data_IF_005278243331
#
_entry.id   IF_005278243331
#
_cell.length_a   1.000
_cell.length_b   1.000
_cell.length_c   1.000
_cell.angle_alpha   90.00
_cell.angle_beta   90.00
_cell.angle_gamma   90.00
#
_symmetry.space_group_name_H-M   'P 1'
#
loop_
_entity.id
_entity.type
_entity.pdbx_description
1 polymer ?
#
# COMPACT_ATOMS: atom_id res chain seq x y z
N UNK A 1 12.81 -2.83 -55.90
CA UNK A 1 12.99 -1.29 -55.33
C UNK A 1 13.16 -1.73 -54.18
N UNK A 2 13.98 -0.88 -53.44
CA UNK A 2 13.85 -0.85 -51.48
C UNK A 2 13.91 0.60 -51.46
N UNK A 3 12.62 0.10 -50.47
CA UNK A 3 11.96 1.34 -49.99
C UNK A 3 13.11 2.20 -49.26
N UNK A 4 13.81 2.91 -49.36
CA UNK A 4 14.00 3.36 -48.09
C UNK A 4 13.72 4.22 -47.05
N UNK A 5 13.00 3.99 -45.74
CA UNK A 5 12.81 3.97 -44.90
C UNK A 5 13.17 5.36 -44.45
N UNK A 6 13.08 6.50 -45.12
CA UNK A 6 13.11 7.82 -44.65
C UNK A 6 12.95 7.95 -43.25
N UNK A 7 13.95 7.75 -42.27
CA UNK A 7 13.67 8.42 -40.94
C UNK A 7 13.50 9.81 -40.80
N UNK A 8 12.50 10.31 -40.43
CA UNK A 8 11.86 11.88 -40.48
C UNK A 8 12.78 12.76 -38.99
N UNK A 9 13.80 13.49 -39.78
CA UNK A 9 14.83 14.15 -38.70
C UNK A 9 14.28 15.46 -37.63
N UNK A 10 12.92 15.17 -37.56
CA UNK A 10 12.04 15.78 -36.57
C UNK A 10 12.29 15.41 -35.15
N UNK A 11 13.35 14.77 -34.26
CA UNK A 11 13.60 14.52 -33.43
C UNK A 11 14.94 15.12 -32.38
N UNK A 12 15.46 15.80 -33.21
CA UNK A 12 16.77 15.93 -32.76
C UNK A 12 16.93 17.51 -31.94
N UNK A 13 16.17 16.78 -30.82
CA UNK A 13 16.88 18.57 -29.74
C UNK A 13 18.17 19.11 -29.45
N UNK A 14 18.37 20.10 -29.00
CA UNK A 14 19.51 21.37 -28.95
C UNK A 14 20.34 20.05 -28.23
N UNK A 15 19.95 19.41 -27.15
CA UNK A 15 20.89 18.79 -25.82
C UNK A 15 21.16 17.45 -26.70
N UNK A 16 20.71 16.74 -27.64
CA UNK A 16 20.92 15.61 -28.22
C UNK A 16 22.08 15.89 -29.12
N UNK A 17 22.23 17.04 -30.19
CA UNK A 17 23.26 17.38 -30.79
C UNK A 17 24.41 17.53 -29.69
N UNK A 18 24.54 18.27 -28.85
CA UNK A 18 25.94 18.53 -27.70
C UNK A 18 26.50 17.19 -26.81
N UNK A 19 25.48 16.58 -26.64
CA UNK A 19 25.93 15.03 -26.23
C UNK A 19 26.59 14.34 -27.32
N UNK A 20 26.33 14.38 -28.28
CA UNK A 20 27.57 13.26 -29.74
C UNK A 20 26.30 12.04 -29.27
N UNK A 21 24.40 12.37 -29.50
CA UNK A 21 24.65 10.75 -29.11
C UNK A 21 22.80 10.69 -29.28
N UNK A 22 22.11 9.31 -29.80
CA UNK A 22 20.76 9.59 -29.68
C UNK A 22 19.88 9.89 -28.31
N UNK A 23 18.91 10.21 -28.65
CA UNK A 23 18.10 10.66 -27.25
C UNK A 23 17.96 9.64 -26.64
N UNK A 24 18.75 10.43 -25.17
CA UNK A 24 19.04 10.13 -24.13
C UNK A 24 17.34 9.61 -23.53
N UNK A 25 17.54 8.30 -22.40
CA UNK A 25 16.22 8.37 -21.59
C UNK A 25 16.12 9.42 -20.86
N UNK A 26 14.94 10.13 -20.18
CA UNK A 26 14.33 10.62 -19.47
C UNK A 26 15.27 10.28 -17.87
N UNK A 27 15.58 9.60 -17.61
CA UNK A 27 16.80 8.91 -16.67
C UNK A 27 17.64 9.78 -16.61
N UNK A 28 18.39 9.83 -17.82
CA UNK A 28 19.72 10.08 -18.16
C UNK A 28 19.28 11.88 -18.04
N UNK A 29 18.70 12.38 -18.75
CA UNK A 29 18.60 13.97 -18.29
C UNK A 29 18.04 14.76 -16.77
N UNK A 30 17.66 13.72 -16.07
CA UNK A 30 17.33 13.97 -14.47
C UNK A 30 18.27 13.79 -14.18
N UNK A 31 19.29 12.34 -13.95
CA UNK A 31 20.72 12.99 -13.95
C UNK A 31 21.52 13.86 -13.87
N UNK A 32 21.59 14.04 -15.12
CA UNK A 32 22.28 15.05 -15.45
C UNK A 32 22.10 16.75 -15.48
N UNK A 33 20.61 17.06 -15.30
CA UNK A 33 20.46 18.28 -14.39
C UNK A 33 21.04 18.31 -13.24
N UNK A 34 20.75 16.74 -12.23
CA UNK A 34 20.96 16.92 -10.94
C UNK A 34 22.42 17.29 -10.64
N UNK A 35 23.67 16.33 -11.85
CA UNK A 35 24.37 16.29 -11.30
C UNK A 35 25.27 17.92 -11.70
N UNK A 36 24.68 18.13 -12.95
CA UNK A 36 25.09 19.99 -13.56
C UNK A 36 24.65 20.82 -12.01
N UNK A 37 23.70 20.67 -11.48
CA UNK A 37 22.84 21.86 -10.37
C UNK A 37 24.35 21.35 -9.30
N UNK A 38 24.45 20.29 -8.72
CA UNK A 38 24.72 20.14 -7.48
C UNK A 38 26.27 20.43 -7.53
N UNK A 39 27.27 19.45 -8.70
CA UNK A 39 28.50 19.28 -8.75
C UNK A 39 28.87 20.29 -9.83
N UNK A 40 28.32 21.50 -11.01
CA UNK A 40 29.12 22.14 -11.37
C UNK A 40 28.12 23.33 -11.19
N UNK A 41 27.58 23.85 -10.09
CA UNK A 41 27.06 24.77 -9.66
C UNK A 41 25.87 25.77 -10.62
N UNK A 42 25.44 24.75 -11.46
CA UNK A 42 24.50 25.36 -12.43
C UNK A 42 23.47 26.36 -12.13
N UNK A 43 22.86 26.21 -11.11
CA UNK A 43 22.04 27.38 -10.73
C UNK A 43 20.42 27.25 -10.97
N UNK A 44 19.98 25.93 -11.24
CA UNK A 44 18.84 25.68 -12.07
C UNK A 44 17.56 25.91 -11.40
N UNK A 45 16.90 26.37 -11.84
CA UNK A 45 15.48 26.11 -11.42
C UNK A 45 14.99 24.88 -11.12
N UNK A 46 14.39 24.03 -9.72
CA UNK A 46 14.30 23.19 -9.66
C UNK A 46 12.96 23.05 -9.91
N UNK A 47 11.92 23.87 -10.41
CA UNK A 47 10.95 23.30 -11.12
C UNK A 47 10.93 22.65 -12.19
N UNK A 48 11.80 23.07 -12.88
CA UNK A 48 12.36 22.48 -14.59
C UNK A 48 12.92 21.10 -14.32
N UNK A 49 13.22 20.88 -13.29
CA UNK A 49 13.91 18.92 -13.35
C UNK A 49 12.87 17.87 -13.53
N UNK A 50 13.30 17.24 -14.12
CA UNK A 50 11.58 16.26 -15.16
C UNK A 50 10.80 17.01 -15.67
N UNK A 51 10.92 18.09 -15.69
CA UNK A 51 9.76 18.65 -16.66
C UNK A 51 9.86 19.06 -18.01
N UNK A 52 8.73 19.51 -18.78
CA UNK A 52 8.70 19.48 -20.40
C UNK A 52 10.06 20.70 -20.42
N UNK A 53 10.93 21.50 -20.25
CA UNK A 53 11.93 22.35 -20.50
C UNK A 53 13.30 21.75 -19.50
N UNK A 54 13.21 20.58 -19.14
CA UNK A 54 14.63 20.57 -18.27
C UNK A 54 15.54 20.61 -19.45
N UNK A 55 15.38 19.65 -20.96
CA UNK A 55 16.33 19.30 -21.62
C UNK A 55 16.87 20.66 -22.06
N UNK A 56 16.06 21.56 -21.94
CA UNK A 56 16.59 23.31 -22.41
C UNK A 56 17.19 23.53 -21.61
N UNK A 57 16.90 23.75 -20.44
CA UNK A 57 17.57 24.53 -19.38
C UNK A 57 19.37 23.77 -19.34
N UNK A 58 19.59 22.35 -19.56
CA UNK A 58 20.68 21.66 -19.41
C UNK A 58 21.48 22.04 -21.13
N UNK A 59 20.65 21.99 -22.36
CA UNK A 59 21.16 22.08 -23.25
C UNK A 59 21.76 23.91 -23.10
N UNK A 60 21.19 24.92 -22.58
CA UNK A 60 21.42 26.39 -22.55
C UNK A 60 22.86 26.53 -21.49
N UNK A 61 22.79 26.00 -20.66
CA UNK A 61 24.48 25.64 -19.59
C UNK A 61 25.75 24.83 -20.44
N UNK A 62 25.05 23.72 -20.71
CA UNK A 62 26.31 23.12 -21.72
C UNK A 62 26.29 24.12 -23.00
N UNK A 63 26.07 24.45 -23.57
CA UNK A 63 26.37 25.92 -24.76
C UNK A 63 27.59 26.56 -24.75
N UNK A 64 27.13 26.76 -23.20
CA UNK A 64 28.25 27.94 -22.38
C UNK A 64 29.60 27.37 -21.89
N UNK A 65 29.43 25.95 -21.50
CA UNK A 65 30.33 25.07 -20.95
C UNK A 65 30.94 23.82 -21.96
N UNK A 66 31.55 23.98 -22.92
CA UNK A 66 31.79 22.89 -23.68
C UNK A 66 32.97 21.93 -23.67
N UNK A 67 33.59 23.00 -22.49
CA UNK A 67 34.96 22.19 -21.60
C UNK A 67 34.64 20.82 -21.40
N UNK A 68 33.05 20.86 -20.04
CA UNK A 68 32.75 19.86 -19.03
C UNK A 68 31.60 18.65 -20.09
N UNK A 69 31.84 19.04 -21.59
CA UNK A 69 30.91 17.86 -22.18
C UNK A 69 31.97 16.31 -21.76
N UNK A 70 32.76 16.28 -22.54
CA UNK A 70 34.06 15.15 -21.88
C UNK A 70 33.81 14.69 -20.61
N UNK A 71 33.63 15.17 -19.79
CA UNK A 71 34.26 14.64 -18.11
C UNK A 71 32.22 13.82 -18.37
N UNK A 72 30.86 14.74 -18.86
CA UNK A 72 29.94 14.07 -18.37
C UNK A 72 29.50 13.09 -18.78
N UNK A 73 30.35 12.21 -19.80
CA UNK A 73 30.28 10.73 -20.35
C UNK A 73 30.70 10.01 -19.22
N UNK A 74 32.17 10.32 -18.94
CA UNK A 74 32.83 9.72 -17.94
C UNK A 74 32.13 9.57 -16.55
N UNK A 75 31.34 10.61 -16.25
CA UNK A 75 30.70 10.59 -14.98
C UNK A 75 29.48 9.76 -15.00
N UNK A 76 28.55 10.17 -16.03
CA UNK A 76 27.48 8.77 -16.46
C UNK A 76 28.24 7.97 -16.21
N UNK A 77 29.23 6.96 -16.40
CA UNK A 77 29.68 5.26 -15.68
C UNK A 77 29.58 5.44 -14.31
N UNK A 78 30.75 6.26 -13.61
CA UNK A 78 30.69 6.41 -12.25
C UNK A 78 29.50 5.89 -11.65
N UNK A 79 27.97 6.84 -12.16
CA UNK A 79 26.88 7.54 -11.62
C UNK A 79 25.48 6.34 -11.38
N UNK A 80 25.38 5.75 -13.15
CA UNK A 80 24.14 5.10 -13.16
C UNK A 80 24.84 3.77 -13.35
N UNK A 81 23.87 3.23 -12.52
CA UNK A 81 23.47 1.65 -12.87
C UNK A 81 23.01 1.38 -13.94
N UNK A 82 22.85 0.28 -14.85
CA UNK A 82 22.08 -0.43 -15.97
C UNK A 82 20.50 -0.88 -15.12
N UNK A 83 19.76 -0.84 -16.38
CA UNK A 83 18.57 -0.36 -15.40
C UNK A 83 17.67 -1.35 -15.06
N UNK A 84 18.45 -2.65 -15.39
CA UNK A 84 18.06 -4.03 -14.60
C UNK A 84 18.17 -4.14 -13.38
N UNK A 85 18.99 -3.28 -12.50
CA UNK A 85 19.30 -3.57 -10.95
C UNK A 85 18.09 -2.34 -10.74
N UNK A 86 17.51 -1.71 -11.63
CA UNK A 86 16.39 -0.80 -10.82
C UNK A 86 14.82 -0.90 -11.55
N UNK A 87 15.07 -2.43 -12.37
CA UNK A 87 13.26 -2.59 -12.79
C UNK A 87 12.51 -2.96 -11.88
N UNK A 88 12.65 -3.63 -10.72
CA UNK A 88 11.93 -3.91 -9.67
C UNK A 88 11.23 -2.78 -9.02
N UNK A 89 12.30 -1.46 -9.44
CA UNK A 89 11.40 -0.08 -8.74
C UNK A 89 10.12 0.21 -9.25
N UNK A 90 8.47 -0.07 -8.78
CA UNK A 90 7.62 -0.07 -9.69
C UNK A 90 7.17 1.46 -9.03
N UNK A 91 5.98 2.32 -10.17
CA UNK A 91 5.16 3.11 -9.69
C UNK A 91 4.44 3.14 -8.85
N UNK A 92 4.61 2.47 -7.67
CA UNK A 92 3.41 2.32 -6.32
C UNK A 92 3.77 3.12 -5.24
N UNK A 93 2.39 3.92 -4.91
CA UNK A 93 2.53 4.36 -3.77
C UNK A 93 3.47 3.72 -2.48
N UNK A 94 2.85 2.72 -1.78
CA UNK A 94 3.51 1.92 -0.91
C UNK A 94 5.03 1.87 -1.20
N UNK A 95 4.96 0.88 -2.31
CA UNK A 95 6.82 0.95 -2.39
C UNK A 95 7.25 2.27 -1.99
N UNK A 96 6.77 3.42 -2.12
CA UNK A 96 7.91 4.80 -2.52
C UNK A 96 8.11 4.85 -1.32
N UNK A 97 6.97 5.35 -0.19
CA UNK A 97 7.11 5.33 1.24
C UNK A 97 8.14 4.71 1.67
N UNK A 98 7.98 3.11 1.64
CA UNK A 98 8.47 2.31 2.35
C UNK A 98 10.16 2.12 1.18
N UNK A 99 10.26 2.77 0.74
CA UNK A 99 11.59 2.78 0.07
C UNK A 99 12.26 4.10 0.16
N UNK A 100 11.58 5.01 0.64
CA UNK A 100 11.71 6.71 0.38
C UNK A 100 12.82 6.84 1.76
N UNK A 101 12.59 6.36 2.83
CA UNK A 101 13.35 6.55 4.04
C UNK A 101 14.40 5.38 4.21
N UNK A 102 14.32 4.10 3.12
CA UNK A 102 15.62 3.95 3.48
C UNK A 102 16.37 4.58 2.03
N UNK A 103 16.06 4.56 1.49
CA UNK A 103 16.90 5.15 0.28
C UNK A 103 17.73 6.63 0.74
N UNK A 104 17.11 7.49 1.25
CA UNK A 104 17.54 8.43 2.17
C UNK A 104 18.68 8.35 3.11
N UNK A 105 18.43 7.57 4.30
CA UNK A 105 19.50 6.99 4.99
C UNK A 105 20.86 6.11 4.41
N UNK A 106 20.55 5.24 3.23
CA UNK A 106 21.65 5.06 2.52
C UNK A 106 22.83 6.23 1.55
N UNK A 107 22.21 7.22 0.81
CA UNK A 107 22.49 7.84 -0.19
C UNK A 107 22.69 8.98 0.58
N UNK A 108 22.71 9.37 1.84
CA UNK A 108 22.59 10.76 2.69
C UNK A 108 22.38 12.00 1.72
N UNK A 109 21.60 11.75 0.83
CA UNK A 109 21.40 12.42 -0.08
C UNK A 109 20.42 13.51 0.15
N UNK A 110 20.72 14.89 -0.07
CA UNK A 110 19.54 15.89 0.10
C UNK A 110 19.42 16.34 -1.70
N UNK A 111 18.74 15.70 -1.97
CA UNK A 111 18.06 16.23 -3.73
C UNK A 111 17.42 18.17 -2.83
N UNK A 112 17.79 18.90 -4.25
CA UNK A 112 17.23 19.72 -3.99
C UNK A 112 15.92 20.21 -3.43
N UNK A 113 15.42 20.94 -2.61
CA UNK A 113 13.94 22.07 -2.49
C UNK A 113 13.42 21.99 -3.93
N UNK A 114 11.87 21.81 -3.62
CA UNK A 114 10.98 22.20 -5.00
C UNK A 114 11.09 21.36 -6.27
N UNK A 115 11.66 20.67 -6.24
CA UNK A 115 11.53 19.83 -7.41
C UNK A 115 9.85 18.83 -7.94
N UNK A 116 8.95 20.03 -8.20
CA UNK A 116 7.44 19.76 -8.19
C UNK A 116 7.29 18.51 -9.01
N UNK A 117 8.16 18.31 -10.14
CA UNK A 117 7.84 17.19 -11.21
C UNK A 117 8.61 16.21 -10.82
N UNK A 118 9.27 16.44 -9.75
CA UNK A 118 10.40 14.79 -9.68
C UNK A 118 9.42 14.24 -8.42
N UNK A 119 8.59 12.92 -8.79
CA UNK A 119 7.84 12.39 -7.76
C UNK A 119 8.06 10.97 -8.00
N UNK A 120 7.59 9.99 -7.42
CA UNK A 120 6.75 8.55 -7.19
C UNK A 120 8.57 7.64 -7.63
N UNK A 121 8.45 7.36 -8.36
CA UNK A 121 9.82 6.39 -9.34
C UNK A 121 11.03 7.12 -9.37
N UNK A 122 10.48 7.97 -10.45
CA UNK A 122 11.56 8.90 -10.68
C UNK A 122 12.08 9.44 -9.87
N UNK A 123 11.71 10.17 -8.33
CA UNK A 123 12.60 10.37 -7.50
C UNK A 123 13.34 9.20 -6.75
N UNK A 124 12.53 8.08 -6.36
CA UNK A 124 13.90 7.23 -6.35
C UNK A 124 15.42 6.83 -6.50
N UNK A 125 14.71 7.00 -8.39
CA UNK A 125 16.23 6.52 -9.28
C UNK A 125 16.76 7.63 -8.76
N UNK A 126 16.43 8.59 -9.06
CA UNK A 126 17.15 10.09 -9.00
C UNK A 126 18.43 10.11 -7.50
N UNK A 127 17.76 9.89 -6.38
CA UNK A 127 18.28 9.54 -5.65
C UNK A 127 19.37 8.34 -5.49
N UNK A 128 19.22 7.42 -6.46
CA UNK A 128 20.33 6.25 -6.36
C UNK A 128 21.30 6.96 -6.91
N UNK A 129 20.92 7.26 -8.31
CA UNK A 129 21.55 8.04 -9.04
C UNK A 129 22.68 8.57 -8.85
N UNK A 130 22.43 9.91 -8.17
CA UNK A 130 23.26 10.43 -7.60
C UNK A 130 24.41 10.05 -6.43
N UNK A 131 23.79 8.79 -5.68
CA UNK A 131 24.87 8.57 -4.91
C UNK A 131 26.07 8.13 -5.31
N UNK A 132 27.20 9.05 -5.31
CA UNK A 132 28.30 8.64 -5.35
C UNK A 132 29.53 7.73 -4.94
N UNK A 133 29.12 6.76 -5.24
CA UNK A 133 29.81 5.60 -4.69
C UNK A 133 30.21 4.36 -5.67
N UNK A 134 31.15 3.56 -5.23
CA UNK A 134 31.74 2.57 -6.26
C UNK A 134 30.30 1.77 -6.94
N UNK A 135 30.29 1.64 -8.24
CA UNK A 135 29.34 1.01 -8.80
C UNK A 135 28.94 -0.50 -8.44
N UNK A 136 29.63 -1.33 -8.25
CA UNK A 136 29.91 -2.55 -7.81
C UNK A 136 29.01 -2.57 -6.14
N UNK A 137 29.07 -1.62 -5.34
CA UNK A 137 28.87 -1.40 -4.28
C UNK A 137 27.53 -0.86 -3.74
N UNK A 138 26.95 0.01 -5.11
CA UNK A 138 25.80 0.77 -5.38
C UNK A 138 25.13 -0.80 -5.53
N UNK A 139 25.13 -1.23 -6.83
CA UNK A 139 24.40 -2.33 -7.36
C UNK A 139 24.27 -3.63 -6.18
N UNK A 140 25.21 -3.97 -5.11
CA UNK A 140 25.17 -5.06 -3.84
C UNK A 140 24.22 -4.35 -3.18
N UNK A 141 23.76 -2.75 -3.04
CA UNK A 141 23.18 -2.20 -1.70
C UNK A 141 21.38 -2.09 -2.11
N UNK A 142 21.83 -1.86 -3.61
CA UNK A 142 20.24 -2.16 -4.10
C UNK A 142 19.46 -3.43 -4.22
N UNK A 143 20.54 -4.44 -4.70
CA UNK A 143 20.38 -5.65 -4.50
C UNK A 143 19.56 -6.58 -2.92
N UNK A 144 20.12 -5.57 -2.02
CA UNK A 144 20.06 -5.63 -0.65
C UNK A 144 18.90 -4.69 -0.61
N UNK A 145 18.66 -4.06 -0.90
CA UNK A 145 17.12 -3.01 -0.98
C UNK A 145 15.90 -3.86 -1.64
N UNK A 146 16.26 -4.70 -2.22
CA UNK A 146 15.05 -5.66 -3.22
C UNK A 146 14.91 -6.75 -1.99
N UNK A 147 16.04 -7.52 -1.75
CA UNK A 147 15.93 -8.33 -1.06
C UNK A 147 14.87 -8.02 0.45
N UNK A 148 14.87 -6.83 0.98
CA UNK A 148 14.49 -6.22 2.29
C UNK A 148 12.81 -5.58 1.37
N UNK A 149 12.53 -5.70 0.66
CA UNK A 149 11.17 -5.18 0.19
C UNK A 149 10.72 -6.24 -0.37
N UNK A 150 10.97 -7.59 -0.93
CA UNK A 150 10.52 -8.90 -1.05
C UNK A 150 10.06 -9.74 0.27
N UNK A 151 10.80 -10.12 1.11
CA UNK A 151 10.61 -9.86 2.41
C UNK A 151 9.82 -9.56 2.99
N UNK A 152 9.57 -8.02 3.16
CA UNK A 152 8.56 -7.31 3.88
C UNK A 152 7.06 -7.80 3.14
N UNK A 153 6.76 -7.55 1.77
CA UNK A 153 5.81 -7.78 1.34
C UNK A 153 5.61 -9.40 1.13
N UNK A 154 6.56 -10.61 1.54
CA UNK A 154 6.09 -11.84 1.89
C UNK A 154 5.15 -12.09 2.63
N UNK A 155 5.51 -10.61 4.34
CA UNK A 155 4.63 -10.56 5.47
C UNK A 155 3.22 -10.49 5.23
N UNK A 156 2.93 -9.92 4.21
CA UNK A 156 1.40 -9.22 4.44
C UNK A 156 0.43 -10.54 4.29
N UNK A 157 0.75 -11.80 3.94
CA UNK A 157 0.37 -13.07 4.35
C UNK A 157 -0.51 -12.59 5.29
N UNK A 158 0.41 -12.32 6.95
CA UNK A 158 -0.31 -12.04 7.63
C UNK A 158 -1.80 -11.18 7.92
N UNK A 159 -1.74 -10.55 6.75
CA UNK A 159 -3.10 -9.46 6.65
C UNK A 159 -3.54 -10.20 5.69
N UNK A 160 -4.18 -11.18 4.64
CA UNK A 160 -4.52 -11.51 3.83
C UNK A 160 -6.17 -11.52 3.81
N UNK A 161 -6.44 -11.83 5.48
CA UNK A 161 -7.59 -11.91 6.14
C UNK A 161 -8.47 -10.34 5.36
N UNK A 162 -8.21 -9.01 5.10
CA UNK A 162 -8.83 -7.69 4.81
C UNK A 162 -8.64 -7.77 3.55
N UNK A 163 -8.03 -8.75 2.61
CA UNK A 163 -7.88 -8.40 0.97
C UNK A 163 -9.26 -9.36 0.35
N UNK A 164 -10.09 -9.50 1.17
CA UNK A 164 -11.24 -10.42 1.00
C UNK A 164 -12.65 -9.22 0.05
N UNK A 165 -12.74 -10.01 -1.10
CA UNK A 165 -13.51 -9.25 -2.19
C UNK A 165 -14.88 -8.72 -1.76
N UNK A 166 -15.32 -9.21 -0.60
CA UNK A 166 -17.07 -9.07 0.22
C UNK A 166 -16.83 -8.11 0.97
N UNK A 167 -16.02 -8.32 2.16
CA UNK A 167 -16.05 -7.42 3.30
C UNK A 167 -14.26 -7.00 3.22
N UNK A 168 -13.86 -6.88 3.00
CA UNK A 168 -12.14 -6.91 2.47
C UNK A 168 -12.39 -4.83 3.31
N UNK A 169 -13.05 -4.16 2.34
CA UNK A 169 -13.48 -3.03 2.84
C UNK A 169 -13.84 -2.37 4.29
N UNK A 170 -15.01 -3.32 4.41
CA UNK A 170 -15.40 -3.55 5.75
C UNK A 170 -15.10 -3.93 7.04
N UNK A 171 -13.97 -4.73 6.61
CA UNK A 171 -13.12 -4.92 7.82
C UNK A 171 -11.74 -4.56 7.85
N UNK A 172 -11.34 -3.70 6.93
CA UNK A 172 -10.50 -2.30 6.87
C UNK A 172 -11.21 -1.31 7.75
N UNK A 173 -11.75 -1.06 7.52
CA UNK A 173 -13.06 0.20 7.99
C UNK A 173 -13.09 -0.44 9.83
N UNK A 174 -13.66 -1.51 10.20
CA UNK A 174 -13.23 -2.27 11.32
C UNK A 174 -11.81 -2.06 12.04
N UNK A 175 -10.91 -2.25 11.43
CA UNK A 175 -9.66 -2.16 11.70
C UNK A 175 -8.95 -0.63 12.29
N UNK A 176 -9.47 0.26 10.92
CA UNK A 176 -9.68 1.82 11.58
C UNK A 176 -10.20 1.95 12.90
N UNK A 177 -11.36 1.82 13.12
CA UNK A 177 -11.95 2.45 14.34
C UNK A 177 -11.04 1.59 15.44
N UNK A 178 -10.72 0.53 15.04
CA UNK A 178 -9.82 -0.71 16.88
C UNK A 178 -9.05 0.26 16.65
N UNK A 179 -7.99 0.58 15.78
CA UNK A 179 -6.56 1.44 16.15
C UNK A 179 -7.16 2.60 16.94
N UNK A 180 -7.98 3.38 16.73
CA UNK A 180 -8.63 4.31 17.01
C UNK A 180 -8.43 4.22 18.32
N UNK A 181 -9.18 3.63 18.60
CA UNK A 181 -9.45 3.16 20.01
C UNK A 181 -8.47 2.26 20.68
N UNK A 182 -7.62 1.78 20.18
CA UNK A 182 -6.24 1.07 21.09
C UNK A 182 -4.89 1.55 20.19
N UNK A 183 -4.53 2.89 20.17
CA UNK A 183 -3.56 3.81 19.81
C UNK A 183 -2.28 3.24 20.16
N UNK A 184 -1.44 3.22 19.76
CA UNK A 184 -0.17 2.32 19.76
C UNK A 184 0.89 3.62 20.87
N UNK A 185 0.52 4.71 20.43
CA UNK A 185 0.97 6.15 21.03
C UNK A 185 0.18 7.11 21.04
N UNK A 186 -0.20 7.80 22.07
CA UNK A 186 -0.99 8.85 23.00
C UNK A 186 -0.94 9.91 21.91
N UNK A 187 0.42 9.90 21.53
CA UNK A 187 0.81 10.78 20.43
C UNK A 187 0.72 11.03 18.51
N UNK A 188 0.61 9.35 18.83
CA UNK A 188 0.27 9.29 16.76
C UNK A 188 -1.22 8.45 16.37
N UNK A 189 -1.94 9.17 16.08
CA UNK A 189 -3.26 9.02 15.42
C UNK A 189 -3.21 8.19 14.41
N UNK A 190 -3.67 7.11 14.28
CA UNK A 190 -3.55 6.47 13.05
C UNK A 190 -4.23 7.02 11.81
N UNK A 191 -3.68 7.31 11.04
CA UNK A 191 -4.60 7.88 9.55
C UNK A 191 -5.74 6.85 9.32
N UNK A 192 -6.65 7.18 8.90
CA UNK A 192 -8.09 6.98 8.14
C UNK A 192 -7.73 5.96 7.37
N UNK A 193 -8.17 4.62 7.58
CA UNK A 193 -8.01 3.24 7.17
C UNK A 193 -9.49 2.59 6.17
N UNK A 194 -9.54 2.59 4.63
CA UNK A 194 -10.46 2.78 4.36
C UNK A 194 -10.64 1.29 3.17
N UNK A 195 -9.05 0.65 2.73
CA UNK A 195 -9.16 -0.31 2.29
C UNK A 195 -7.49 -1.06 2.72
N UNK A 196 -7.38 -2.20 1.67
CA UNK A 196 -6.48 -2.69 1.78
C UNK A 196 -4.65 -2.37 1.81
N UNK A 197 -4.88 -1.35 1.19
CA UNK A 197 -3.69 -0.73 0.47
C UNK A 197 -3.08 0.27 1.79
N UNK A 198 -4.17 1.09 2.25
CA UNK A 198 -4.08 1.76 3.49
C UNK A 198 -3.74 1.39 4.87
N UNK A 199 -4.29 -0.22 4.77
CA UNK A 199 -3.68 -1.12 6.46
C UNK A 199 -2.39 -1.27 6.02
N UNK A 200 -2.39 -1.53 4.85
CA UNK A 200 -0.94 -2.39 4.81
C UNK A 200 0.33 -1.17 5.24
N UNK A 201 -0.24 0.07 4.65
CA UNK A 201 1.20 1.30 4.70
C UNK A 201 0.89 1.50 5.64
N UNK A 202 -0.35 1.57 6.71
CA UNK A 202 -0.51 1.47 8.31
C UNK A 202 1.04 0.73 8.86
N UNK A 203 1.04 -0.81 8.52
CA UNK A 203 1.65 -1.66 9.62
C UNK A 203 2.78 -1.54 9.15
N UNK A 204 3.53 -1.08 7.70
CA UNK A 204 4.77 -0.71 7.32
C UNK A 204 5.25 0.64 7.84
N UNK A 205 4.33 1.66 8.79
CA UNK A 205 5.15 2.42 9.60
C UNK A 205 5.36 2.01 11.08
N UNK A 206 3.88 1.39 11.24
CA UNK A 206 4.08 1.05 12.74
C UNK A 206 5.06 0.82 13.79
N UNK A 207 5.98 0.32 13.13
CA UNK A 207 7.36 -0.34 13.78
C UNK A 207 7.03 -1.52 14.86
N UNK A 208 5.63 -2.07 14.54
CA UNK A 208 5.30 -3.37 15.32
C UNK A 208 6.39 -4.42 15.71
N UNK A 209 6.25 -4.71 16.42
CA UNK A 209 6.92 -6.35 16.58
C UNK A 209 6.12 -7.22 16.04
N UNK A 210 6.26 -8.99 15.98
CA UNK A 210 5.58 -10.00 15.04
C UNK A 210 4.53 -10.11 16.33
N UNK A 211 4.74 -10.40 17.69
CA UNK A 211 3.77 -10.35 18.50
C UNK A 211 2.69 -9.45 18.61
N UNK A 212 3.22 -8.14 18.96
CA UNK A 212 2.04 -7.08 19.21
C UNK A 212 1.27 -7.43 17.50
N UNK A 213 1.75 -6.78 16.36
CA UNK A 213 0.81 -6.63 15.38
C UNK A 213 0.20 -8.27 15.11
N UNK A 214 0.73 -9.28 15.71
CA UNK A 214 -0.61 -10.23 15.74
C UNK A 214 -1.48 -10.30 16.82
N UNK A 215 -1.46 -9.39 17.87
CA UNK A 215 -2.03 -9.75 19.13
C UNK A 215 -3.69 -8.08 18.39
N UNK A 216 -2.67 -7.59 17.85
CA UNK A 216 -3.58 -6.42 16.77
C UNK A 216 -4.61 -7.02 15.88
N UNK A 217 -3.95 -7.94 15.00
CA UNK A 217 -4.85 -8.77 14.34
C UNK A 217 -6.17 -9.43 14.91
N UNK A 218 -5.56 -10.30 15.98
CA UNK A 218 -6.50 -11.13 16.93
C UNK A 218 -8.06 -10.22 17.52
N UNK A 219 -7.54 -9.14 18.04
CA UNK A 219 -8.08 -7.95 18.28
C UNK A 219 -8.88 -7.42 17.11
N UNK A 220 -8.94 -7.33 16.15
CA UNK A 220 -9.56 -6.83 15.61
C UNK A 220 -10.76 -7.50 14.76
N UNK A 221 -10.34 -8.95 14.45
CA UNK A 221 -10.83 -10.52 13.97
C UNK A 221 -11.95 -10.65 15.03
N UNK A 222 -11.47 -10.17 15.98
CA UNK A 222 -12.56 -10.33 17.52
C UNK A 222 -13.47 -9.66 17.45
N UNK A 223 -13.74 -8.24 16.86
CA UNK A 223 -14.16 -6.92 16.89
C UNK A 223 -15.10 -7.24 15.85
N UNK A 224 -14.33 -7.75 14.86
CA UNK A 224 -15.50 -7.87 13.73
C UNK A 224 -16.39 -8.94 13.87
N UNK A 225 -15.96 -10.38 14.53
CA UNK A 225 -17.02 -11.45 15.01
C UNK A 225 -17.62 -10.80 15.59
N UNK A 226 -17.71 -9.96 16.16
CA UNK A 226 -18.74 -9.68 17.51
C UNK A 226 -19.91 -8.62 16.56
N UNK A 227 -19.46 -7.30 15.69
CA UNK A 227 -19.97 -6.74 14.54
C UNK A 227 -20.87 -7.93 14.33
N UNK A 228 -20.30 -8.36 13.34
CA UNK A 228 -21.06 -9.56 12.24
C UNK A 228 -22.15 -10.44 13.17
N UNK A 229 -21.84 -10.56 14.76
CA UNK A 229 -23.39 -11.50 15.50
C UNK A 229 -24.30 -10.73 15.89
N UNK A 230 -23.69 -9.19 15.93
CA UNK A 230 -24.68 -8.10 16.15
C UNK A 230 -25.96 -7.80 15.25
N UNK A 231 -25.12 -7.69 13.94
CA UNK A 231 -25.98 -7.85 12.49
C UNK A 231 -27.16 -8.50 12.60
N UNK A 232 -26.14 -9.84 12.83
CA UNK A 232 -26.81 -11.22 12.35
C UNK A 232 -28.17 -11.42 13.53
N UNK A 233 -28.09 -10.65 14.75
CA UNK A 233 -28.66 -11.17 15.82
C UNK A 233 -29.70 -9.58 16.07
N UNK A 234 -29.45 -8.96 15.23
CA UNK A 234 -30.52 -7.76 15.65
C UNK A 234 -32.03 -7.90 15.69
N UNK A 235 -32.73 -8.81 15.62
CA UNK A 235 -34.13 -9.20 15.77
C UNK A 235 -33.89 -10.34 16.98
N UNK A 236 -33.04 -10.85 16.98
CA UNK A 236 -32.74 -11.73 17.99
C UNK A 236 -32.21 -11.63 19.19
N UNK A 237 -33.31 -11.75 20.32
CA UNK A 237 -32.27 -11.82 21.97
C UNK A 237 -32.39 -13.07 22.45
N UNK A 238 -31.05 -13.46 22.68
CA UNK A 238 -31.03 -14.96 23.74
C UNK A 238 -31.74 -15.06 24.81
N UNK A 239 -32.43 -15.66 25.43
CA UNK A 239 -33.59 -16.00 26.44
C UNK A 239 -32.57 -17.26 27.28
N UNK A 240 -32.60 -17.06 27.69
CA UNK A 240 -31.87 -18.36 28.94
C UNK A 240 -33.00 -18.47 29.90
N UNK A 241 -33.82 -19.92 29.36
CA UNK A 241 -34.78 -20.00 30.17
C UNK A 241 -34.22 -21.36 30.53
N UNK A 242 -34.70 -21.82 31.77
CA UNK A 242 -34.71 -23.33 32.34
C UNK A 242 -35.44 -24.16 32.28
N UNK A 243 -35.57 -25.10 31.80
CA UNK A 243 -36.73 -26.39 31.68
C UNK A 243 -36.18 -27.82 32.37
N UNK A 244 -37.46 -28.14 32.58
CA UNK A 244 -37.26 -29.36 33.01
C UNK A 244 -36.61 -30.69 31.93
N UNK A 245 -35.60 -31.32 33.01
CA UNK A 245 -35.06 -32.31 31.61
C UNK A 245 -36.42 -33.27 31.08
N UNK A 246 -37.28 -33.66 31.42
CA UNK A 246 -38.41 -34.07 30.61
C UNK A 246 -39.14 -32.85 29.71
N UNK A 247 -39.02 -31.70 29.90
CA UNK A 247 -39.36 -30.68 28.62
C UNK A 247 -38.55 -30.32 27.23
N UNK A 248 -36.94 -31.05 27.55
CA UNK A 248 -35.96 -30.56 26.64
C UNK A 248 -36.26 -32.02 25.61
N UNK A 249 -36.67 -32.99 26.63
CA UNK A 249 -36.40 -34.89 26.09
C UNK A 249 -37.72 -34.35 24.55
N UNK A 250 -39.43 -33.62 25.40
CA UNK A 250 -39.97 -33.69 24.36
C UNK A 250 -39.70 -32.37 23.31
N UNK A 251 -38.96 -31.36 23.48
CA UNK A 251 -38.79 -30.54 22.55
C UNK A 251 -37.57 -30.91 21.67
N UNK A 252 -36.50 -32.03 22.25
CA UNK A 252 -35.54 -32.86 21.04
C UNK A 252 -36.52 -33.54 20.40
N UNK A 253 -37.81 -34.25 20.65
CA UNK A 253 -38.36 -34.98 19.91
C UNK A 253 -39.33 -34.33 18.58
N UNK A 254 -40.04 -33.23 18.96
CA UNK A 254 -40.72 -32.06 18.37
C UNK A 254 -39.44 -31.56 17.08
N UNK A 255 -38.31 -30.90 17.60
CA UNK A 255 -37.89 -31.01 16.95
C UNK A 255 -37.29 -31.88 15.63
N UNK A 256 -36.68 -32.89 16.20
CA UNK A 256 -36.83 -34.13 15.07
C UNK A 256 -37.72 -34.80 13.96
N UNK A 257 -38.92 -34.69 14.95
CA UNK A 257 -40.11 -35.04 14.24
C UNK A 257 -40.69 -33.86 13.20
N UNK A 258 -40.58 -32.96 13.10
CA UNK A 258 -40.73 -31.28 12.49
C UNK A 258 -39.14 -31.19 11.28
N UNK A 259 -38.21 -31.44 11.87
CA UNK A 259 -36.67 -31.63 10.82
C UNK A 259 -36.78 -29.98 11.05
N UNK A 260 -36.48 -29.31 12.59
CA UNK A 260 -36.89 -27.61 13.01
C UNK A 260 -35.43 -27.74 13.80
N UNK A 261 -35.01 -26.91 14.14
CA UNK A 261 -34.34 -26.48 15.28
C UNK A 261 -35.31 -26.18 16.31
N UNK A 262 -34.57 -26.80 17.59
CA UNK A 262 -35.32 -26.13 19.08
C UNK A 262 -35.89 -24.76 19.09
N UNK A 263 -34.95 -24.00 18.94
CA UNK A 263 -35.40 -22.25 18.89
C UNK A 263 -36.89 -21.98 17.84
N UNK A 264 -36.36 -22.70 16.78
CA UNK A 264 -37.80 -22.61 15.82
C UNK A 264 -38.91 -22.97 16.04
N UNK A 265 -39.08 -24.23 16.88
CA UNK A 265 -39.81 -25.19 17.71
C UNK A 265 -40.58 -24.46 18.45
N UNK A 266 -39.59 -23.26 19.51
CA UNK A 266 -40.23 -22.55 20.62
C UNK A 266 -41.02 -21.35 19.96
N UNK A 267 -40.29 -20.53 19.23
CA UNK A 267 -41.45 -19.47 18.33
C UNK A 267 -42.26 -19.48 17.96
N UNK A 268 -42.36 -21.19 17.10
CA UNK A 268 -43.62 -21.31 16.33
C UNK A 268 -44.78 -21.76 17.35
N UNK A 269 -44.12 -22.17 18.53
CA UNK A 269 -45.42 -22.48 19.56
C UNK A 269 -45.72 -21.47 20.59
N UNK A 270 -44.64 -20.24 20.43
CA UNK A 270 -45.31 -19.06 21.37
C UNK A 270 -45.96 -18.42 20.30
N UNK A 271 -45.66 -17.75 18.97
CA UNK A 271 -46.33 -17.33 17.78
C UNK A 271 -47.85 -18.19 17.79
N UNK A 272 -48.19 -19.63 18.09
CA UNK A 272 -49.65 -19.76 17.29
C UNK A 272 -50.16 -19.80 18.59
N UNK A 273 -49.69 -19.87 20.11
CA UNK A 273 -50.32 -19.82 20.98
C UNK A 273 -50.90 -18.07 21.18
N UNK A 274 -49.59 -17.12 21.27
CA UNK A 274 -49.96 -15.63 20.94
C UNK A 274 -51.28 -15.38 20.30
N UNK A 275 -51.38 -16.38 18.94
CA UNK A 275 -52.24 -15.48 17.94
C UNK A 275 -53.50 -15.99 18.05
N UNK A 276 -53.66 -17.42 18.15
CA UNK A 276 -54.92 -18.75 18.81
C UNK A 276 -55.69 -18.66 20.25
N UNK A 277 -54.30 -18.50 20.95
CA UNK A 277 -54.89 -18.32 22.13
C UNK A 277 -55.87 -19.43 22.85
N UNK A 278 -55.02 -20.69 22.16
CA UNK A 278 -56.14 -21.86 22.12
C UNK A 278 -56.02 -22.56 23.40
N UNK A 279 -54.93 -23.00 23.57
CA UNK A 279 -54.14 -23.94 24.41
C UNK A 279 -53.57 -23.36 26.26
N UNK A 280 -53.66 -22.08 26.09
CA UNK A 280 -53.05 -21.60 27.60
C UNK A 280 -54.61 -21.29 27.90
N UNK A 281 -55.32 -20.90 27.29
CA UNK A 281 -56.66 -20.19 27.43
C UNK A 281 -57.62 -20.84 28.28
N UNK A 282 -57.44 -22.23 27.65
CA UNK A 282 -57.91 -23.45 28.08
C UNK A 282 -57.66 -23.86 29.03
N UNK A 283 -56.31 -23.95 29.36
CA UNK A 283 -56.02 -24.68 30.34
C UNK A 283 -56.23 -23.80 31.79
N UNK A 284 -56.04 -22.58 31.84
CA UNK A 284 -56.02 -21.66 32.44
C UNK A 284 -57.32 -21.14 32.90
N UNK A 285 -58.07 -21.36 32.33
CA UNK A 285 -59.98 -21.42 32.34
C UNK A 285 -60.16 -22.25 33.64
N UNK A 286 -59.73 -23.60 34.00
CA UNK A 286 -60.20 -25.14 33.96
C UNK A 286 -59.44 -25.27 35.72
N UNK A 287 -58.84 -24.12 36.22
CA UNK A 287 -58.28 -24.51 37.60
C UNK A 287 -58.72 -23.12 38.62
#
# INVERSE_FOLDING_TARGET
>A
MIETFVVDDSGIDELSHLLTGPRRTTRHDVWLWLYLDDNENAGFDPATCNGITMRDTIAGFLRKNTDKLAAINLKKDQFLIPDIYLKWIEEDERQYQWLLGRIKKITESRLPRGLVHLTGRNHLIAMLDLWNVEIGKKAGKIERLRYHWLSHKAKDRELEWFEDKKDGNKRCKCASEWLEKNPPSIFKRPPPISNYKELLMYFDEAEHGPQEQKAIIQGIKKRWSRKQFDVRAADKKQVNVMLSKATIELLDTLAKKHELKRAQILELLITTESEDGVYLTGRLKGG
#
